data_IF_716293756676
#
_entry.id   IF_716293756676
#
_cell.length_a   1.000
_cell.length_b   1.000
_cell.length_c   1.000
_cell.angle_alpha   90.00
_cell.angle_beta   90.00
_cell.angle_gamma   90.00
#
_symmetry.space_group_name_H-M   'P 1'
#
loop_
_entity.id
_entity.type
_entity.pdbx_description
1 polymer ?
#
# COMPACT_ATOMS: atom_id res chain seq x y z
N UNK A 1 5.98 -11.27 -0.53
CA UNK A 1 5.51 -10.83 0.82
C UNK A 1 4.33 -9.83 1.69
N UNK A 2 3.86 -10.13 2.13
CA UNK A 2 2.53 -9.68 2.27
C UNK A 2 2.80 -8.47 3.35
N UNK A 3 2.08 -7.48 2.96
CA UNK A 3 2.08 -6.15 3.81
C UNK A 3 1.42 -6.04 4.61
N UNK A 4 1.81 -5.10 5.74
CA UNK A 4 0.35 -5.36 6.58
C UNK A 4 0.15 -3.47 7.02
N UNK A 5 -0.94 -3.09 7.02
CA UNK A 5 -1.61 -1.73 7.72
C UNK A 5 -2.64 -1.81 8.47
N UNK A 6 -2.41 -1.06 9.91
CA UNK A 6 -3.51 -1.43 10.35
C UNK A 6 -4.06 0.40 10.48
N UNK A 7 -5.24 0.37 10.32
CA UNK A 7 -6.58 0.99 10.64
C UNK A 7 -6.14 1.77 11.87
N UNK A 8 -6.00 3.28 11.26
CA UNK A 8 -5.77 4.47 12.24
C UNK A 8 -7.27 5.18 13.00
N UNK A 9 -8.49 4.01 12.92
CA UNK A 9 -9.89 4.50 13.34
C UNK A 9 -10.02 3.21 14.10
N UNK A 10 -10.00 2.39 13.90
CA UNK A 10 -10.37 1.22 14.70
C UNK A 10 -9.46 0.25 15.01
N UNK A 11 -8.06 0.23 14.81
CA UNK A 11 -6.95 -0.62 14.90
C UNK A 11 -6.87 -1.87 14.00
N UNK A 12 -7.86 -2.35 13.29
CA UNK A 12 -7.98 -3.61 12.79
C UNK A 12 -7.20 -3.74 11.46
N UNK A 13 -5.97 -4.44 11.30
CA UNK A 13 -5.40 -4.91 10.36
C UNK A 13 -5.45 -5.38 9.01
N UNK A 14 -4.84 -4.46 8.01
CA UNK A 14 -5.50 -4.61 6.48
C UNK A 14 -4.30 -5.39 5.80
N UNK A 15 -4.50 -6.66 5.56
CA UNK A 15 -3.03 -7.27 5.10
C UNK A 15 -3.15 -6.91 3.20
N UNK A 16 -2.17 -6.03 2.89
CA UNK A 16 -2.31 -5.35 1.48
C UNK A 16 -1.51 -6.52 0.98
N UNK A 17 -1.97 -6.95 -0.12
CA UNK A 17 -1.56 -8.21 -1.20
C UNK A 17 -0.12 -7.36 -1.78
N UNK A 18 1.17 -7.96 -2.00
CA UNK A 18 2.37 -7.47 -2.79
C UNK A 18 2.15 -6.71 -4.42
N UNK A 19 1.20 -7.36 -5.05
CA UNK A 19 0.46 -7.20 -6.46
C UNK A 19 -0.16 -5.20 -6.02
N UNK A 20 -1.20 -5.01 -5.00
CA UNK A 20 -1.88 -4.38 -4.50
C UNK A 20 -0.61 -2.97 -4.33
N UNK A 21 -0.20 -3.18 -3.49
CA UNK A 21 1.23 -2.39 -2.88
C UNK A 21 2.50 -2.04 -4.29
N UNK A 22 2.55 -2.83 -5.22
CA UNK A 22 3.48 -2.54 -6.32
C UNK A 22 2.58 -1.67 -7.35
N UNK A 23 1.26 -2.02 -7.33
CA UNK A 23 0.82 -1.63 -8.87
C UNK A 23 -0.13 -0.22 -8.34
N UNK A 24 -0.70 -0.25 -6.93
CA UNK A 24 -1.35 1.24 -6.66
C UNK A 24 -1.34 1.89 -5.69
N UNK A 25 -0.32 1.65 -4.56
CA UNK A 25 -0.09 1.99 -3.18
C UNK A 25 0.87 3.44 -3.45
N UNK A 26 1.99 3.21 -5.01
CA UNK A 26 2.77 4.51 -5.42
C UNK A 26 1.22 5.79 -5.96
N UNK A 27 0.62 5.26 -6.34
CA UNK A 27 -0.53 6.98 -6.74
C UNK A 27 -1.60 6.41 -5.53
N UNK A 28 -1.82 5.85 -5.05
CA UNK A 28 -3.27 5.87 -3.73
C UNK A 28 -3.36 7.04 -2.59
N UNK A 29 -3.49 7.68 -2.48
CA UNK A 29 -3.46 8.70 -1.11
C UNK A 29 -4.34 7.87 -0.20
N UNK A 30 -5.11 7.21 -0.24
CA UNK A 30 -5.76 6.41 1.29
C UNK A 30 -6.52 4.97 0.75
N UNK A 31 -6.91 4.00 1.72
CA UNK A 31 -7.24 2.74 1.46
C UNK A 31 -8.46 2.66 2.85
N UNK A 32 -9.23 2.17 2.05
CA UNK A 32 -10.44 1.77 2.90
C UNK A 32 -10.52 0.49 3.80
N UNK A 33 -10.32 0.51 5.23
CA UNK A 33 -10.93 -0.12 6.52
C UNK A 33 -11.87 -1.00 5.76
N UNK A 34 -11.53 -2.46 6.10
CA UNK A 34 -12.69 -3.31 5.49
C UNK A 34 -13.61 -3.59 7.04
N UNK A 35 -13.21 -3.10 8.20
CA UNK A 35 -14.09 -3.37 9.16
C UNK A 35 -14.89 -2.01 9.27
N UNK A 36 -14.30 -1.00 9.68
CA UNK A 36 -15.16 0.29 10.01
C UNK A 36 -15.28 1.46 8.86
N UNK A 37 -14.75 0.83 7.37
CA UNK A 37 -14.74 1.77 6.35
C UNK A 37 -14.44 2.87 6.59
N UNK A 38 -13.97 3.06 7.25
CA UNK A 38 -12.91 4.58 7.62
C UNK A 38 -12.21 4.39 6.35
N UNK A 39 -12.03 5.74 5.92
CA UNK A 39 -10.29 5.67 4.88
C UNK A 39 -9.32 5.91 5.66
N UNK A 40 -7.93 5.15 5.44
CA UNK A 40 -6.42 5.57 6.03
C UNK A 40 -5.63 6.12 5.32
N UNK A 41 -5.22 7.07 5.60
CA UNK A 41 -4.34 7.48 4.74
C UNK A 41 -3.09 6.91 4.45
N UNK A 42 -2.40 6.81 3.01
CA UNK A 42 -1.42 5.54 3.18
C UNK A 42 -0.17 6.37 3.53
N UNK A 43 0.19 5.74 4.34
CA UNK A 43 2.07 6.37 4.86
C UNK A 43 3.13 6.73 3.41
N UNK A 44 3.66 7.74 3.31
CA UNK A 44 4.64 8.32 2.02
C UNK A 44 5.86 7.50 2.18
N UNK A 45 5.97 6.75 3.24
CA UNK A 45 6.99 5.43 3.19
C UNK A 45 6.96 4.48 2.33
N UNK A 46 5.25 4.04 2.62
CA UNK A 46 5.08 3.05 1.73
C UNK A 46 4.53 3.07 0.07
N UNK A 47 4.09 4.39 0.24
CA UNK A 47 4.01 5.28 -1.45
C UNK A 47 5.70 4.85 -2.45
N UNK A 48 6.26 5.27 -1.59
CA UNK A 48 7.82 5.75 -1.67
C UNK A 48 8.32 4.01 -2.14
N UNK A 49 8.21 3.11 -1.06
CA UNK A 49 8.58 1.52 -1.26
C UNK A 49 7.59 0.85 -2.50
N UNK A 50 6.31 1.27 -2.48
CA UNK A 50 5.66 0.84 -3.65
C UNK A 50 6.38 1.81 -4.93
N UNK A 51 6.69 2.35 -5.80
CA UNK A 51 7.06 3.09 -6.72
C UNK A 51 8.45 2.62 -6.87
N UNK A 52 9.22 1.87 -6.20
CA UNK A 52 10.96 1.22 -6.12
C UNK A 52 10.27 -0.15 -6.29
N UNK A 53 9.37 -0.70 -5.89
CA UNK A 53 8.57 -1.97 -6.39
C UNK A 53 8.17 -2.25 -7.69
N UNK A 54 7.90 -1.11 -8.64
CA UNK A 54 7.05 -1.05 -9.69
C UNK A 54 8.28 -0.43 -10.25
N UNK A 55 9.44 -0.03 -10.02
CA UNK A 55 10.76 0.47 -10.78
C UNK A 55 11.66 -1.15 -11.26
N UNK A 56 11.33 -1.45 -10.35
CA UNK A 56 12.23 -2.77 -10.44
C UNK A 56 11.69 -4.12 -10.90
N UNK A 57 10.18 -4.18 -11.31
CA UNK A 57 9.44 -4.91 -12.02
C UNK A 57 9.65 -4.79 -13.39
N UNK A 58 9.76 -3.10 -13.81
CA UNK A 58 9.57 -2.85 -15.30
C UNK A 58 11.09 -2.29 -15.87
N UNK A 59 11.89 -2.00 -14.37
CA UNK A 59 13.25 -1.41 -14.93
C UNK A 59 14.38 -2.56 -14.77
N UNK A 60 14.56 -3.33 -15.52
CA UNK A 60 15.89 -3.59 -16.35
C UNK A 60 15.78 -3.42 -18.00
N UNK A 61 16.09 -2.08 -18.58
CA UNK A 61 16.06 -2.04 -19.64
C UNK A 61 17.84 -0.70 -19.19
N UNK A 62 18.53 -1.73 -19.66
CA UNK A 62 19.78 -1.17 -19.75
C UNK A 62 20.39 -1.40 -21.45
#
# INVERSE_FOLDING_TARGET
MDYLMFCDHCGMPKPIEEYIMREYFWIASHVYCNNCEMANDIPKHLQSLALEMRKNRYGSID
#
